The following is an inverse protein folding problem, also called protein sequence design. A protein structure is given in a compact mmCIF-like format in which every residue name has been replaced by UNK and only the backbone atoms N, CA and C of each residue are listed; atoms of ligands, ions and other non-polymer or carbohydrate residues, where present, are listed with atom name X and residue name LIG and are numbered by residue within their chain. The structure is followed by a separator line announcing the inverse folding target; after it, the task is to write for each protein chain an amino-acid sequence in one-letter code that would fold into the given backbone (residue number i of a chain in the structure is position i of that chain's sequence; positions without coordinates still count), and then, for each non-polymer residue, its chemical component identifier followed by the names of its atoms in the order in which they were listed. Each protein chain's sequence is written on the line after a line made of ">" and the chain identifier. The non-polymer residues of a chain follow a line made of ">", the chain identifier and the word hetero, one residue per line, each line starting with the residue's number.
data_IF_106991768147
#
_entry.id   IF_106991768147
#
_cell.length_a   1.000
_cell.length_b   1.000
_cell.length_c   1.000
_cell.angle_alpha   90.00
_cell.angle_beta   90.00
_cell.angle_gamma   90.00
#
_symmetry.space_group_name_H-M   'P 1'
#
loop_
_entity.id
_entity.type
_entity.pdbx_description
1 polymer ?
#
# COMPACT_ATOMS: atom_id res chain seq x y z
N UNK A 1 -15.01 9.44 14.84
CA UNK A 1 -13.80 9.19 13.55
C UNK A 1 -12.68 9.30 13.63
N UNK A 2 -11.37 8.47 14.59
CA UNK A 2 -10.67 8.36 14.86
C UNK A 2 -9.17 6.87 14.71
N UNK A 3 -10.24 6.07 14.49
CA UNK A 3 -9.30 4.57 14.36
C UNK A 3 -8.35 4.97 13.07
N UNK A 4 -8.67 5.28 12.18
CA UNK A 4 -7.81 5.42 10.71
C UNK A 4 -6.23 6.09 11.83
N UNK A 5 -6.34 7.09 12.28
CA UNK A 5 -5.55 8.12 12.66
C UNK A 5 -5.13 7.12 14.14
N UNK A 6 -5.27 6.24 14.68
CA UNK A 6 -4.81 5.63 15.54
C UNK A 6 -4.38 4.24 15.20
N UNK A 7 -4.38 3.69 14.36
CA UNK A 7 -4.01 2.68 13.57
C UNK A 7 -2.46 3.40 13.15
N UNK A 8 -2.84 4.23 11.95
CA UNK A 8 -1.45 4.77 11.73
C UNK A 8 -0.75 5.44 12.80
N UNK A 9 -1.00 5.91 13.31
CA UNK A 9 -0.21 6.12 15.00
C UNK A 9 0.47 5.01 15.70
N UNK A 10 -0.43 3.81 16.01
CA UNK A 10 0.67 2.70 16.50
C UNK A 10 1.11 1.37 15.51
N UNK A 11 1.45 1.93 14.33
CA UNK A 11 2.02 1.38 13.16
C UNK A 11 3.40 2.07 13.34
N UNK A 12 3.03 3.36 12.96
CA UNK A 12 4.57 4.81 12.96
C UNK A 12 5.20 4.39 13.94
N UNK A 13 4.36 4.03 15.53
CA UNK A 13 4.99 4.01 16.77
C UNK A 13 5.84 2.77 17.37
N UNK A 14 5.23 1.82 16.85
CA UNK A 14 5.63 0.28 16.65
C UNK A 14 7.01 0.22 15.45
N UNK A 15 7.08 0.62 14.33
CA UNK A 15 8.15 0.45 13.37
C UNK A 15 8.72 1.64 13.85
N UNK A 16 8.91 2.89 14.54
CA UNK A 16 9.81 3.21 15.34
C UNK A 16 10.92 2.23 16.21
N UNK A 17 9.48 2.30 17.22
CA UNK A 17 10.40 1.54 18.35
C UNK A 17 10.93 0.24 18.28
N UNK A 18 10.82 -1.10 16.85
CA UNK A 18 10.72 -1.83 16.78
C UNK A 18 12.92 -1.67 15.86
N UNK A 19 12.87 -0.62 14.85
CA UNK A 19 13.93 -0.01 14.71
C UNK A 19 14.97 0.00 15.59
N UNK A 20 14.48 1.32 16.55
CA UNK A 20 15.40 1.30 17.49
C UNK A 20 16.10 0.18 18.30
N UNK A 21 14.95 -0.79 19.00
CA UNK A 21 15.25 -1.92 19.38
C UNK A 21 16.38 -2.71 18.58
N UNK A 22 15.74 -2.80 17.07
CA UNK A 22 16.39 -4.08 16.49
C UNK A 22 18.01 -3.63 16.08
N UNK A 23 18.42 -1.50 16.34
CA UNK A 23 19.63 -1.34 16.13
C UNK A 23 20.35 -1.87 17.12
N UNK A 24 19.59 -1.39 18.17
CA UNK A 24 20.41 -1.34 19.95
C UNK A 24 20.57 -2.89 20.39
N UNK A 25 19.64 -3.43 20.14
CA UNK A 25 20.01 -4.92 20.35
C UNK A 25 21.03 -5.82 19.45
N UNK A 26 21.02 -5.42 18.35
CA UNK A 26 22.61 -5.81 16.96
C UNK A 26 23.05 -4.76 16.29
N UNK A 27 24.22 -4.12 17.06
CA UNK A 27 24.71 -2.99 16.72
C UNK A 27 25.66 -3.96 15.24
N UNK A 28 25.80 -3.14 13.62
CA UNK A 28 26.62 -3.36 13.16
C UNK A 28 27.64 -2.65 12.89
N UNK A 29 28.95 -3.12 12.79
CA UNK A 29 30.26 -1.55 12.82
C UNK A 29 29.70 -0.66 11.78
N UNK A 30 30.24 0.78 12.43
CA UNK A 30 29.98 1.92 11.77
C UNK A 30 30.69 2.31 10.18
N UNK A 31 31.53 1.26 10.01
CA UNK A 31 31.65 0.98 8.51
C UNK A 31 31.06 0.40 7.71
N UNK A 32 30.66 -0.60 8.42
CA UNK A 32 29.52 -1.43 7.81
C UNK A 32 28.00 -1.08 7.78
N UNK A 33 28.17 0.24 8.65
CA UNK A 33 26.68 0.22 8.63
C UNK A 33 26.69 1.78 7.21
N UNK A 34 27.53 2.09 6.83
CA UNK A 34 28.10 3.44 6.23
C UNK A 34 27.94 2.54 4.39
N UNK A 35 28.95 1.88 4.25
CA UNK A 35 28.91 1.10 3.52
C UNK A 35 27.49 0.13 2.56
N UNK A 36 26.59 -0.58 3.76
CA UNK A 36 25.65 -0.75 3.34
C UNK A 36 24.49 0.76 3.09
N UNK A 37 24.61 1.42 3.64
CA UNK A 37 23.54 2.61 3.33
C UNK A 37 23.82 3.08 2.12
N UNK A 38 25.33 3.50 1.47
CA UNK A 38 25.39 3.81 0.31
C UNK A 38 24.66 2.90 -0.64
N UNK A 39 25.00 1.35 -0.56
CA UNK A 39 25.00 -0.07 -1.55
C UNK A 39 23.34 0.08 -1.67
N UNK A 40 22.91 -0.44 -0.10
CA UNK A 40 21.40 -0.68 -0.25
C UNK A 40 20.59 0.50 -0.70
N UNK A 41 21.05 2.24 -0.26
CA UNK A 41 19.97 2.80 -0.69
C UNK A 41 19.94 3.09 -1.64
N UNK A 42 20.98 2.69 -3.30
CA UNK A 42 20.36 3.29 -4.48
C UNK A 42 19.75 1.72 -4.88
N UNK A 43 20.16 0.47 -4.65
CA UNK A 43 19.58 -1.04 -4.71
C UNK A 43 18.01 -1.11 -4.35
N UNK A 44 18.03 -0.58 -3.12
CA UNK A 44 16.38 -0.26 -2.79
C UNK A 44 15.84 0.56 -3.19
N UNK A 45 16.02 1.45 -3.38
CA UNK A 45 15.32 2.51 -3.84
C UNK A 45 14.57 2.26 -5.92
N UNK A 46 15.70 1.96 -6.02
CA UNK A 46 15.28 1.01 -7.54
C UNK A 46 14.40 -0.21 -7.27
N UNK A 47 14.23 -0.71 -6.72
CA UNK A 47 13.93 -2.49 -6.55
C UNK A 47 12.27 -1.89 -5.86
N UNK A 48 12.18 -0.74 -4.67
CA UNK A 48 11.17 -0.59 -4.64
C UNK A 48 9.94 0.45 -5.28
N UNK A 49 10.90 1.34 -6.32
CA UNK A 49 10.09 1.78 -7.50
C UNK A 49 9.70 1.00 -8.43
N UNK A 50 10.59 -0.53 -8.42
CA UNK A 50 9.92 -1.41 -9.79
C UNK A 50 8.74 -1.92 -9.55
N UNK A 51 8.91 -2.39 -7.67
CA UNK A 51 7.94 -3.25 -7.05
C UNK A 51 6.26 -2.54 -7.04
N UNK A 52 6.85 -1.42 -6.28
CA UNK A 52 5.60 -0.53 -5.96
C UNK A 52 4.81 -0.11 -7.75
N UNK A 53 5.45 0.08 -8.85
CA UNK A 53 5.10 0.46 -9.78
C UNK A 53 4.20 -0.66 -10.59
N UNK A 54 4.72 -2.01 -10.29
CA UNK A 54 3.85 -3.27 -10.24
C UNK A 54 2.59 -3.71 -9.51
N UNK A 55 2.74 -2.94 -8.07
CA UNK A 55 1.63 -3.67 -7.31
C UNK A 55 0.69 -2.23 -7.70
N UNK A 56 1.21 -1.42 -7.97
CA UNK A 56 -0.22 -0.28 -8.47
C UNK A 56 -0.52 -0.45 -9.85
N UNK A 57 0.20 -1.20 -10.73
CA UNK A 57 -0.23 -1.81 -12.04
C UNK A 57 -1.43 -2.52 -11.66
N UNK A 58 -0.89 -3.44 -10.57
CA UNK A 58 -2.00 -4.78 -10.84
C UNK A 58 -3.22 -4.26 -9.84
N UNK A 59 -2.97 -3.47 -9.27
CA UNK A 59 -3.86 -2.70 -8.63
C UNK A 59 -5.08 -2.03 -8.75
N UNK A 60 -4.29 -1.25 -9.76
CA UNK A 60 -5.75 -0.93 -10.97
C UNK A 60 -6.31 -0.91 -11.53
N UNK A 61 -5.71 -2.05 -12.48
CA UNK A 61 -6.13 -3.15 -13.14
C UNK A 61 -7.24 -3.89 -12.71
N UNK A 62 -6.66 -4.29 -11.64
CA UNK A 62 -8.10 -5.03 -10.59
C UNK A 62 -8.81 -3.77 -10.18
N UNK A 63 -8.58 -2.58 -9.76
CA UNK A 63 -9.84 -1.95 -9.68
C UNK A 63 -10.70 -1.06 -10.77
N UNK A 64 -10.40 -1.63 -12.01
CA UNK A 64 -10.58 -1.04 -12.73
C UNK A 64 -11.99 -2.08 -13.79
N UNK A 65 -11.54 -3.32 -13.16
CA UNK A 65 -11.99 -4.50 -13.49
C UNK A 65 -13.62 -4.64 -12.57
N UNK A 66 -13.14 -4.65 -11.18
CA UNK A 66 -13.86 -4.08 -10.25
C UNK A 66 -15.01 -3.02 -10.52
N UNK A 67 -14.03 -1.53 -11.28
CA UNK A 67 -15.54 -0.92 -11.37
C UNK A 67 -16.05 -1.36 -12.48
N UNK A 68 -15.67 -1.52 -13.88
CA UNK A 68 -16.50 -1.95 -14.84
C UNK A 68 -17.67 -2.63 -14.61
N UNK A 69 -17.07 -4.21 -13.76
CA UNK A 69 -18.80 -4.73 -13.82
C UNK A 69 -19.25 -4.15 -12.33
N UNK A 70 -18.99 -4.15 -11.61
CA UNK A 70 -19.65 -3.11 -10.82
C UNK A 70 -20.67 -1.61 -11.49
N UNK A 71 -19.97 -1.02 -12.39
CA UNK A 71 -20.53 -0.46 -13.37
C UNK A 71 -21.91 -0.84 -14.29
N UNK A 72 -21.39 -1.31 -14.79
CA UNK A 72 -22.25 -2.57 -15.51
C UNK A 72 -22.93 -3.50 -14.82
N UNK A 73 -23.21 -4.12 -13.17
CA UNK A 73 -24.25 -4.33 -12.60
C UNK A 73 -24.94 -3.24 -12.15
N UNK A 74 -24.99 -1.85 -11.86
CA UNK A 74 -25.57 -0.80 -11.71
C UNK A 74 -26.08 -0.04 -12.70
N UNK A 75 -25.50 -0.10 -13.77
CA UNK A 75 -26.19 0.45 -14.78
C UNK A 75 -27.45 -0.71 -14.99
N UNK A 76 -27.34 -1.74 -15.26
CA UNK A 76 -28.23 -2.96 -15.42
C UNK A 76 -29.46 -3.28 -14.10
N UNK A 77 -28.70 -2.79 -12.78
CA UNK A 77 -29.50 -2.74 -12.03
C UNK A 77 -31.08 -2.08 -11.63
N UNK A 78 -30.51 -0.60 -12.22
CA UNK A 78 -30.92 0.87 -12.44
C UNK A 78 -32.04 0.99 -13.61
N UNK A 79 -31.28 -0.16 -14.63
CA UNK A 79 -32.22 0.04 -15.78
C UNK A 79 -33.37 -1.00 -15.82
N UNK A 80 -33.30 -1.91 -14.73
CA UNK A 80 -34.18 -2.85 -14.07
C UNK A 80 -35.56 -2.52 -12.88
N UNK A 81 -34.81 -1.75 -12.36
CA UNK A 81 -35.98 -0.87 -11.61
C UNK A 81 -36.28 0.35 -12.20
N UNK A 82 -36.03 1.28 -13.15
CA UNK A 82 -36.42 2.03 -14.06
C UNK A 82 -37.42 1.38 -14.65
N UNK A 83 -37.26 -0.03 -15.45
CA UNK A 83 -38.60 -0.60 -16.41
C UNK A 83 -39.71 -0.92 -15.15
N UNK A 84 -39.02 -1.41 -14.20
CA UNK A 84 -40.18 -1.89 -13.00
C UNK A 84 -41.05 -0.93 -12.28
N UNK A 85 -40.27 0.40 -12.54
CA UNK A 85 -40.94 2.02 -11.76
C UNK A 85 -42.30 2.69 -12.40
N UNK A 86 -41.45 1.82 -13.85
CA UNK A 86 -42.72 2.88 -15.12
C UNK A 86 -44.26 1.84 -15.76
N UNK A 87 -44.76 1.53 -14.67
CA UNK A 87 -45.88 1.06 -14.26
C UNK A 87 -46.58 1.88 -13.41
#
# INVERSE_FOLDING_TARGET
>A
MNNTAKIITGVLAGTAAGLITGILTAPDSGKNTRKKLVNKTQDMAADAKEELNKKLESVKDSYNDILEESAKRTINGVKSTKETLKV
#
